data_IF_784591731828
#
_entry.id   IF_784591731828
#
_cell.length_a   1.000
_cell.length_b   1.000
_cell.length_c   1.000
_cell.angle_alpha   90.00
_cell.angle_beta   90.00
_cell.angle_gamma   90.00
#
_symmetry.space_group_name_H-M   'P 1'
#
loop_
_entity.id
_entity.type
_entity.pdbx_description
1 polymer ?
#
# COMPACT_ATOMS: atom_id res chain seq x y z
N UNK A 1 -25.36 18.85 -10.53
CA UNK A 1 -24.70 19.60 -10.75
C UNK A 1 -25.76 20.55 -9.81
N UNK A 2 -24.94 21.57 -8.72
CA UNK A 2 -25.45 22.54 -7.93
C UNK A 2 -26.30 21.91 -6.55
N UNK A 3 -26.74 20.48 -6.82
CA UNK A 3 -27.55 19.78 -5.07
C UNK A 3 -27.45 20.22 -4.27
N UNK A 4 -25.63 20.00 -3.75
CA UNK A 4 -25.46 20.72 -2.51
C UNK A 4 -24.63 21.96 -2.84
N UNK A 5 -24.77 22.97 -3.93
CA UNK A 5 -24.37 24.15 -3.67
C UNK A 5 -22.76 24.12 -4.38
N UNK A 6 -22.40 25.40 -4.49
CA UNK A 6 -21.02 25.65 -4.79
C UNK A 6 -20.01 25.20 -3.22
N UNK A 7 -19.14 24.84 -3.58
CA UNK A 7 -17.91 23.82 -2.48
C UNK A 7 -18.13 25.16 -1.48
N UNK A 8 -17.78 26.76 -1.72
CA UNK A 8 -17.71 27.54 -0.46
C UNK A 8 -19.10 27.45 0.39
N UNK A 9 -20.30 27.20 -0.37
CA UNK A 9 -21.56 27.57 0.48
C UNK A 9 -21.97 25.31 1.44
N UNK A 10 -20.91 24.84 0.75
CA UNK A 10 -21.26 23.41 0.93
C UNK A 10 -20.11 23.55 2.01
N UNK A 11 -18.81 24.41 2.16
CA UNK A 11 -17.89 23.67 3.16
C UNK A 11 -18.56 24.77 4.61
N UNK A 12 -19.16 26.14 4.02
CA UNK A 12 -19.54 26.49 5.42
C UNK A 12 -21.10 26.17 6.06
N UNK A 13 -21.88 25.48 5.08
CA UNK A 13 -23.32 24.83 5.69
C UNK A 13 -22.70 23.70 6.47
N UNK A 14 -21.89 22.83 6.40
CA UNK A 14 -21.77 21.44 6.53
C UNK A 14 -20.51 21.13 6.67
N UNK A 15 -18.99 21.03 5.81
CA UNK A 15 -18.03 20.65 6.33
C UNK A 15 -17.47 21.52 7.07
N UNK A 16 -17.72 22.52 7.68
CA UNK A 16 -17.30 22.88 8.79
C UNK A 16 -17.80 22.97 10.04
N UNK A 17 -18.52 22.50 10.19
CA UNK A 17 -19.47 22.21 11.33
C UNK A 17 -19.64 20.64 11.62
N UNK A 18 -19.49 19.73 10.91
CA UNK A 18 -19.40 18.60 10.71
C UNK A 18 -17.80 18.40 11.14
N UNK A 19 -16.37 18.89 10.25
CA UNK A 19 -15.37 18.15 10.72
C UNK A 19 -14.59 18.97 11.88
N UNK A 20 -15.18 20.52 11.85
CA UNK A 20 -14.44 21.32 12.93
C UNK A 20 -14.60 21.02 14.52
N UNK A 21 -16.13 21.13 14.90
CA UNK A 21 -17.36 21.04 15.33
C UNK A 21 -18.24 19.64 16.03
N UNK A 22 -18.19 18.84 14.94
CA UNK A 22 -18.71 17.61 15.61
C UNK A 22 -20.01 17.20 15.67
N UNK A 23 -20.93 18.52 14.96
CA UNK A 23 -21.78 18.98 14.52
C UNK A 23 -23.22 17.03 14.21
N UNK A 24 -23.67 16.66 14.92
CA UNK A 24 -24.33 15.50 14.46
C UNK A 24 -25.40 15.70 13.87
N UNK A 25 -26.70 16.91 13.93
CA UNK A 25 -26.98 17.18 13.54
C UNK A 25 -27.26 17.98 12.15
N UNK A 26 -26.14 18.47 11.82
CA UNK A 26 -25.56 19.24 10.54
C UNK A 26 -25.27 17.46 9.90
N UNK A 27 -24.31 16.58 10.32
CA UNK A 27 -23.95 15.80 9.77
C UNK A 27 -24.95 14.74 9.64
N UNK A 28 -26.85 14.26 10.05
CA UNK A 28 -27.49 13.95 9.88
C UNK A 28 -28.38 14.45 8.60
N UNK A 29 -28.27 15.81 8.92
CA UNK A 29 -29.26 16.23 7.73
C UNK A 29 -28.55 15.87 6.37
N UNK A 30 -27.33 16.35 6.48
CA UNK A 30 -26.17 15.47 5.12
C UNK A 30 -26.83 14.50 4.50
N UNK A 31 -26.53 13.79 5.68
CA UNK A 31 -26.99 12.23 5.39
C UNK A 31 -28.43 11.87 4.87
N UNK A 32 -29.03 12.30 5.59
CA UNK A 32 -30.79 12.32 4.87
C UNK A 32 -30.89 13.37 3.73
N UNK A 33 -30.03 14.34 3.43
CA UNK A 33 -30.20 14.79 1.88
C UNK A 33 -29.42 13.94 0.57
N UNK A 34 -28.35 12.98 0.74
CA UNK A 34 -27.71 12.72 -0.12
C UNK A 34 -28.12 10.87 -0.03
N UNK A 35 -28.47 10.62 0.67
CA UNK A 35 -29.17 8.85 1.28
C UNK A 35 -30.09 8.67 -0.33
N UNK A 36 -30.81 9.13 -1.05
CA UNK A 36 -31.41 8.84 -2.03
C UNK A 36 -30.20 8.50 -3.07
N UNK A 37 -29.56 9.46 -3.02
CA UNK A 37 -28.46 9.22 -4.49
C UNK A 37 -27.35 8.67 -4.60
N UNK A 38 -27.05 8.07 -2.60
CA UNK A 38 -25.59 7.19 -2.27
C UNK A 38 -26.49 5.86 -2.07
N UNK A 39 -25.80 4.72 -2.80
CA UNK A 39 -25.96 3.56 -2.68
C UNK A 39 -24.63 2.96 -2.08
N UNK A 40 -24.60 2.62 -0.73
CA UNK A 40 -23.31 2.00 -0.16
C UNK A 40 -23.64 0.88 0.00
N UNK A 41 -23.22 -0.11 -0.57
CA UNK A 41 -23.25 -1.85 -0.02
C UNK A 41 -21.63 -2.14 0.76
N UNK A 42 -21.72 -2.69 1.81
CA UNK A 42 -20.33 -3.54 1.86
C UNK A 42 -20.66 -4.52 1.27
N UNK A 43 -19.10 -4.81 1.31
CA UNK A 43 -18.73 -6.47 0.45
C UNK A 43 -19.27 -7.57 1.19
N UNK A 44 -19.11 -7.60 2.72
CA UNK A 44 -19.81 -8.43 3.86
C UNK A 44 -20.91 -8.84 3.68
N UNK A 45 -22.09 -7.64 3.88
CA UNK A 45 -23.31 -7.82 3.72
C UNK A 45 -23.75 -8.30 2.17
N UNK A 46 -23.37 -7.70 1.14
CA UNK A 46 -24.04 -8.69 -0.41
C UNK A 46 -23.42 -9.73 -0.78
N UNK A 47 -22.32 -9.92 -0.71
CA UNK A 47 -21.28 -11.33 -0.84
C UNK A 47 -21.48 -12.58 -0.25
N UNK A 48 -22.16 -13.22 0.93
CA UNK A 48 -21.96 -14.36 2.02
C UNK A 48 -21.39 -15.65 1.15
N UNK A 49 -21.02 -15.53 0.19
CA UNK A 49 -20.67 -16.61 -0.50
C UNK A 49 -18.38 -16.32 -0.69
N UNK A 50 -18.29 -15.13 -0.41
CA UNK A 50 -16.65 -14.72 -0.99
C UNK A 50 -16.30 -15.26 0.61
N UNK A 51 -15.07 -15.88 0.26
CA UNK A 51 -14.21 -16.79 1.26
C UNK A 51 -13.92 -15.74 2.19
N UNK A 52 -12.99 -16.10 3.27
CA UNK A 52 -12.81 -14.84 4.26
C UNK A 52 -11.23 -14.63 4.03
N UNK A 53 -10.77 -13.45 4.55
CA UNK A 53 -10.05 -12.82 4.44
C UNK A 53 -8.99 -12.17 5.75
N UNK A 54 -7.93 -12.69 5.65
CA UNK A 54 -6.70 -12.77 6.34
C UNK A 54 -6.05 -12.00 6.46
N UNK A 55 -5.62 -11.31 7.26
CA UNK A 55 -4.84 -10.10 7.42
C UNK A 55 -3.79 -10.39 8.40
N UNK A 56 -2.16 -9.66 7.68
CA UNK A 56 -1.54 -10.34 8.66
C UNK A 56 0.26 -9.36 8.88
N UNK A 57 0.38 -8.97 9.58
CA UNK A 57 1.80 -7.76 10.00
C UNK A 57 2.52 -8.98 9.93
N UNK A 58 3.75 -8.61 8.78
CA UNK A 58 4.92 -9.45 9.35
C UNK A 58 6.22 -8.46 9.46
N UNK A 59 6.68 -8.48 10.78
CA UNK A 59 7.06 -7.91 11.50
C UNK A 59 9.02 -7.43 11.09
N UNK A 60 9.84 -6.81 10.01
CA UNK A 60 11.13 -7.17 9.84
C UNK A 60 11.79 -6.09 10.53
N UNK A 61 13.06 -6.53 11.19
CA UNK A 61 14.29 -6.05 11.84
C UNK A 61 14.85 -5.62 11.20
N UNK A 62 15.49 -4.50 11.28
CA UNK A 62 16.52 -3.80 10.30
C UNK A 62 18.03 -4.01 11.03
N UNK A 63 18.98 -4.63 10.26
CA UNK A 63 19.91 -5.09 11.24
C UNK A 63 21.46 -4.17 10.48
N UNK A 64 22.61 -4.72 10.87
CA UNK A 64 23.65 -4.13 10.04
C UNK A 64 23.70 -2.41 9.92
N UNK A 65 24.08 -2.52 8.73
CA UNK A 65 24.66 -1.44 8.11
C UNK A 65 23.14 -0.90 7.47
N UNK A 66 21.94 -1.29 7.41
CA UNK A 66 20.50 -1.19 6.93
C UNK A 66 20.37 -0.21 7.72
N UNK A 67 20.36 -0.64 9.29
CA UNK A 67 19.79 -0.03 9.94
C UNK A 67 20.50 1.21 11.19
N UNK A 68 21.80 1.11 10.72
CA UNK A 68 22.95 2.26 11.08
C UNK A 68 22.44 3.54 10.03
N UNK A 69 22.57 3.23 8.52
CA UNK A 69 21.90 3.87 7.66
C UNK A 69 20.83 4.37 8.19
N UNK A 70 19.40 3.92 8.17
CA UNK A 70 17.86 3.86 9.02
C UNK A 70 18.26 5.45 9.65
N UNK A 71 18.72 4.86 10.43
CA UNK A 71 18.82 5.58 12.23
C UNK A 71 19.43 6.98 11.99
N UNK A 72 20.50 6.83 11.22
CA UNK A 72 21.75 8.63 10.68
C UNK A 72 20.79 9.35 10.04
N UNK A 73 19.99 8.90 8.92
CA UNK A 73 19.18 9.58 8.59
C UNK A 73 18.09 9.65 8.72
N UNK A 74 17.31 9.40 10.13
CA UNK A 74 16.09 9.46 10.97
C UNK A 74 16.31 10.59 11.97
N UNK A 75 17.78 10.49 12.90
CA UNK A 75 18.40 11.14 13.64
C UNK A 75 18.30 12.65 12.74
N UNK A 76 18.80 12.79 11.43
CA UNK A 76 19.15 14.25 10.67
C UNK A 76 18.11 14.85 10.46
N UNK A 77 16.76 13.69 10.45
CA UNK A 77 15.56 14.61 9.73
C UNK A 77 14.81 15.48 11.46
N UNK A 78 14.78 14.66 12.58
CA UNK A 78 14.54 14.82 13.78
C UNK A 78 15.46 16.03 14.51
N UNK A 79 16.43 16.22 14.33
CA UNK A 79 17.41 17.23 14.30
C UNK A 79 17.03 18.61 13.38
N UNK A 80 16.59 18.57 11.78
CA UNK A 80 16.16 19.43 11.04
C UNK A 80 14.90 19.64 11.30
N UNK A 81 13.87 19.36 11.77
CA UNK A 81 12.22 19.57 12.37
C UNK A 81 12.46 20.43 13.58
N UNK A 82 13.38 19.94 14.51
CA UNK A 82 13.44 20.72 15.80
C UNK A 82 14.21 22.02 15.86
N UNK A 83 14.88 21.67 14.61
CA UNK A 83 15.22 23.69 14.63
C UNK A 83 14.48 24.85 13.84
N UNK A 84 13.73 24.17 13.13
CA UNK A 84 12.42 24.89 12.25
C UNK A 84 11.33 25.69 12.97
N UNK A 85 11.01 26.69 12.69
CA UNK A 85 10.41 28.20 12.93
C UNK A 85 8.41 26.87 12.21
N UNK A 86 7.46 27.61 12.70
CA UNK A 86 5.76 27.45 12.19
C UNK A 86 6.19 27.56 10.68
N UNK A 87 6.68 28.72 10.37
CA UNK A 87 6.76 29.37 8.73
C UNK A 87 7.40 28.46 8.24
N UNK A 88 8.84 28.18 8.60
CA UNK A 88 9.96 27.56 8.35
C UNK A 88 9.22 26.10 7.73
N UNK A 89 8.70 25.37 8.85
CA UNK A 89 8.23 24.78 8.27
C UNK A 89 7.27 24.35 7.91
N UNK A 90 6.42 25.22 7.20
CA UNK A 90 5.17 25.00 6.24
C UNK A 90 5.83 25.42 5.05
N UNK A 91 7.08 26.44 4.52
CA UNK A 91 8.08 26.59 3.73
C UNK A 91 8.71 25.07 2.85
N UNK A 92 9.25 24.24 4.18
CA UNK A 92 10.02 23.08 4.04
C UNK A 92 9.20 22.14 3.94
N UNK A 93 7.86 21.90 3.44
CA UNK A 93 6.98 20.39 3.49
C UNK A 93 7.52 19.67 2.44
N UNK A 94 7.56 20.36 1.38
CA UNK A 94 8.38 19.29 -0.20
C UNK A 94 9.52 18.52 0.11
N UNK A 95 10.56 19.26 0.93
CA UNK A 95 11.64 18.68 1.53
C UNK A 95 11.49 17.62 2.50
N UNK A 96 10.80 17.82 3.79
CA UNK A 96 10.08 17.18 4.22
C UNK A 96 9.80 15.71 4.00
N UNK A 97 8.86 16.09 3.08
CA UNK A 97 7.99 14.73 2.02
C UNK A 97 9.29 14.01 1.51
N UNK A 98 10.45 14.73 0.55
CA UNK A 98 11.39 13.96 0.33
C UNK A 98 12.08 13.11 1.17
N UNK A 99 12.64 13.82 2.54
CA UNK A 99 13.28 12.82 3.57
C UNK A 99 12.58 11.88 4.21
N UNK A 100 11.18 12.03 4.18
CA UNK A 100 10.33 10.74 4.44
C UNK A 100 9.99 9.37 3.68
N UNK A 101 10.04 10.04 2.52
CA UNK A 101 10.55 9.06 1.21
C UNK A 101 11.65 8.48 1.29
N UNK A 102 12.81 9.10 1.79
CA UNK A 102 14.14 8.66 1.63
C UNK A 102 13.78 7.91 2.91
N UNK A 103 13.42 7.66 4.40
CA UNK A 103 13.44 6.79 5.35
C UNK A 103 12.94 5.70 4.66
N UNK A 104 11.57 5.98 3.95
CA UNK A 104 10.81 4.62 3.70
C UNK A 104 12.00 3.66 2.77
N UNK A 105 12.31 4.41 2.06
CA UNK A 105 13.24 3.43 0.73
C UNK A 105 14.44 2.89 1.50
N UNK A 106 14.73 3.29 2.79
CA UNK A 106 16.05 2.81 3.30
C UNK A 106 15.14 1.80 4.43
N UNK A 107 13.86 1.61 4.32
CA UNK A 107 13.56 0.66 5.03
C UNK A 107 13.08 -0.60 4.10
N UNK A 108 12.95 -0.01 2.71
CA UNK A 108 12.37 -1.24 1.47
C UNK A 108 14.08 -1.84 0.89
N UNK A 109 14.94 -0.85 1.18
CA UNK A 109 15.99 -1.41 0.69
C UNK A 109 17.80 -0.19 0.45
N UNK A 110 18.59 0.38 1.16
CA UNK A 110 19.04 0.99 0.67
C UNK A 110 19.97 1.18 -0.59
N UNK A 111 19.80 0.11 -1.48
CA UNK A 111 20.30 0.05 -3.19
C UNK A 111 19.67 1.08 -3.74
N UNK A 112 18.38 0.79 -3.47
CA UNK A 112 17.05 1.63 -4.19
C UNK A 112 17.46 3.42 -4.32
N UNK A 113 18.61 3.58 -3.99
CA UNK A 113 19.00 5.24 -4.30
C UNK A 113 20.91 5.35 -3.15
N UNK A 114 21.33 4.05 -2.60
CA UNK A 114 22.62 3.82 -2.47
C UNK A 114 23.50 2.72 -3.87
N UNK A 115 24.43 3.75 -5.22
CA UNK A 115 24.31 2.90 -6.02
C UNK A 115 25.63 1.85 -5.75
N UNK A 116 26.23 1.93 -4.43
CA UNK A 116 27.26 1.06 -4.04
C UNK A 116 27.00 0.22 -2.55
N UNK A 117 25.65 0.06 -2.35
CA UNK A 117 25.23 -1.29 -1.50
C UNK A 117 24.81 -2.14 -1.56
N UNK A 118 25.97 -3.27 -1.09
CA UNK A 118 25.65 -4.58 -1.69
C UNK A 118 25.40 -5.30 -0.23
N UNK A 119 24.95 -5.00 1.08
CA UNK A 119 24.84 -5.16 2.03
C UNK A 119 23.52 -5.81 2.47
N UNK A 120 22.91 -6.47 3.56
CA UNK A 120 21.71 -6.99 3.47
C UNK A 120 20.88 -5.87 3.73
N UNK A 121 19.32 -6.40 3.00
CA UNK A 121 18.09 -6.48 2.75
C UNK A 121 17.03 -6.96 3.39
N UNK A 122 17.50 -6.96 4.93
CA UNK A 122 16.00 -7.44 5.52
C UNK A 122 14.88 -8.01 4.94
N UNK A 123 14.28 -6.74 4.10
CA UNK A 123 12.64 -6.95 3.78
C UNK A 123 12.36 -7.54 2.91
N UNK A 124 14.00 -7.60 2.17
CA UNK A 124 14.25 -8.61 0.35
C UNK A 124 13.95 -9.29 1.10
N UNK A 125 14.90 -10.25 2.20
CA UNK A 125 15.28 -11.21 2.22
C UNK A 125 14.19 -12.27 2.87
N UNK A 126 13.34 -11.64 4.28
CA UNK A 126 11.83 -12.06 4.53
C UNK A 126 10.79 -12.01 3.38
N UNK A 127 10.70 -11.39 2.30
CA UNK A 127 9.93 -11.66 1.23
C UNK A 127 9.91 -12.49 0.55
N UNK A 128 11.22 -12.82 0.28
CA UNK A 128 11.91 -14.02 -0.37
C UNK A 128 11.22 -15.46 0.25
N UNK A 129 11.47 -15.31 1.42
CA UNK A 129 11.01 -16.59 2.76
C UNK A 129 9.97 -16.82 2.56
N UNK A 130 8.69 -15.74 2.52
CA UNK A 130 7.66 -15.96 2.07
C UNK A 130 6.94 -16.37 1.25
N UNK A 131 7.42 -16.17 -0.06
CA UNK A 131 7.60 -16.12 -1.36
C UNK A 131 7.50 -17.55 -1.87
N UNK A 132 9.11 -18.24 -1.11
CA UNK A 132 9.39 -19.72 -1.24
C UNK A 132 8.05 -20.68 -0.78
N UNK A 133 8.14 -20.33 0.47
CA UNK A 133 6.77 -20.76 1.15
C UNK A 133 5.74 -21.14 0.59
N UNK A 134 4.98 -19.84 -0.01
CA UNK A 134 3.66 -19.29 -1.16
C UNK A 134 3.56 -20.66 -1.75
N UNK A 135 4.80 -20.69 -2.96
CA UNK A 135 5.23 -21.67 -3.86
C UNK A 135 5.34 -22.90 -3.57
N UNK A 136 5.28 -23.29 -2.17
CA UNK A 136 6.19 -24.53 -2.06
C UNK A 136 4.41 -25.09 -1.81
N UNK A 137 3.65 -24.66 -1.07
CA UNK A 137 2.71 -24.97 -0.74
C UNK A 137 1.21 -24.48 -2.10
N UNK A 138 2.07 -24.36 -3.11
CA UNK A 138 1.32 -24.79 -4.71
C UNK A 138 0.51 -22.94 -4.34
N UNK A 139 0.41 -22.28 -4.08
CA UNK A 139 -0.25 -20.55 -4.23
C UNK A 139 0.17 -19.59 -4.92
N UNK A 140 -0.54 -18.83 -5.61
CA UNK A 140 -0.02 -17.53 -6.46
C UNK A 140 -0.34 -16.33 -5.76
N UNK A 141 1.00 -15.05 -6.03
CA UNK A 141 1.30 -14.46 -5.31
C UNK A 141 0.79 -12.94 -6.14
N UNK A 142 0.57 -12.07 -5.42
CA UNK A 142 0.40 -10.41 -5.71
C UNK A 142 1.54 -10.21 -4.54
N UNK A 143 2.01 -8.97 -5.42
CA UNK A 143 2.94 -8.42 -4.94
C UNK A 143 2.98 -7.11 -4.99
N UNK A 144 3.09 -6.56 -4.02
CA UNK A 144 2.47 -4.61 -4.25
C UNK A 144 3.44 -4.00 -3.53
N UNK A 145 4.09 -3.01 -4.35
CA UNK A 145 4.76 -1.89 -3.43
C UNK A 145 4.26 -0.24 -4.72
N UNK A 146 4.97 0.33 -3.88
CA UNK A 146 4.91 1.73 -3.83
C UNK A 146 6.05 2.59 -5.13
N UNK A 147 7.42 1.58 -4.68
CA UNK A 147 7.92 2.20 -5.48
C UNK A 147 8.52 1.15 -6.74
N UNK A 148 8.63 1.59 -7.64
CA UNK A 148 8.99 0.57 -8.80
C UNK A 148 10.42 0.18 -8.81
N UNK A 149 11.33 0.77 -8.30
CA UNK A 149 12.31 0.57 -7.70
C UNK A 149 12.38 -0.48 -6.92
N UNK A 150 11.87 -0.80 -6.15
CA UNK A 150 11.31 -2.09 -5.51
C UNK A 150 11.05 -3.70 -6.39
N UNK A 151 10.54 -3.24 -7.26
CA UNK A 151 9.98 -4.53 -8.17
C UNK A 151 11.03 -4.74 -8.70
N UNK A 152 12.31 -3.55 -9.25
CA UNK A 152 13.24 -4.15 -10.10
C UNK A 152 14.22 -4.94 -9.15
N UNK A 153 14.27 -4.40 -7.77
CA UNK A 153 15.67 -5.49 -7.04
C UNK A 153 14.50 -7.13 -6.68
N UNK A 154 13.36 -6.82 -7.00
CA UNK A 154 12.69 -8.26 -6.80
C UNK A 154 12.67 -9.15 -7.64
N UNK A 155 12.73 -8.45 -9.11
CA UNK A 155 12.20 -9.28 -9.93
C UNK A 155 14.29 -9.93 -10.64
N UNK A 156 15.44 -8.80 -10.03
CA UNK A 156 16.59 -9.94 -9.55
C UNK A 156 16.08 -10.44 -9.29
N UNK A 157 16.06 -10.54 -7.57
CA UNK A 157 16.23 -11.88 -7.34
C UNK A 157 15.38 -13.07 -7.58
N UNK A 158 14.20 -12.67 -8.28
CA UNK A 158 13.14 -14.11 -8.19
C UNK A 158 14.29 -14.43 -9.68
N UNK A 159 14.74 -13.78 -10.18
CA UNK A 159 15.70 -14.77 -11.39
C UNK A 159 16.56 -15.30 -11.09
N UNK A 160 17.62 -14.86 -9.79
CA UNK A 160 18.21 -15.50 -9.03
C UNK A 160 18.25 -16.44 -8.39
N UNK A 161 16.93 -16.70 -7.76
CA UNK A 161 16.05 -17.48 -7.24
C UNK A 161 15.14 -18.70 -8.37
N UNK A 162 15.36 -18.42 -9.53
CA UNK A 162 14.61 -18.80 -10.55
C UNK A 162 12.86 -19.38 -10.76
N UNK A 163 12.48 -17.90 -10.14
CA UNK A 163 10.57 -18.17 -9.66
C UNK A 163 10.53 -16.78 -10.71
N UNK A 164 9.98 -18.01 -11.73
CA UNK A 164 8.88 -17.15 -12.64
C UNK A 164 8.21 -15.57 -11.76
N UNK A 165 7.72 -14.52 -13.27
CA UNK A 165 7.37 -13.55 -12.03
C UNK A 165 6.86 -13.04 -13.67
N UNK A 166 5.65 -11.97 -13.25
CA UNK A 166 4.98 -10.85 -14.00
C UNK A 166 5.45 -9.64 -13.26
N UNK A 167 5.12 -8.70 -14.21
CA UNK A 167 5.42 -7.10 -13.78
C UNK A 167 4.19 -6.22 -14.36
N UNK A 168 3.81 -5.51 -13.54
CA UNK A 168 2.95 -4.52 -14.38
C UNK A 168 2.86 -2.64 -13.30
N UNK A 169 3.52 -1.85 -14.17
CA UNK A 169 3.85 -0.76 -13.83
C UNK A 169 3.53 0.41 -14.55
N UNK A 170 3.64 1.49 -14.54
CA UNK A 170 3.10 2.78 -14.99
C UNK A 170 3.30 2.63 -16.89
N UNK A 171 3.97 1.92 -16.99
CA UNK A 171 4.77 2.06 -18.15
C UNK A 171 4.14 0.97 -19.58
N UNK A 172 3.52 -0.07 -18.26
CA UNK A 172 2.57 -0.97 -19.31
C UNK A 172 1.46 -0.39 -20.11
N UNK A 173 1.21 -0.68 -21.05
CA UNK A 173 0.63 -0.08 -22.20
C UNK A 173 -0.88 -1.16 -21.51
N UNK A 174 -2.24 -0.66 -21.83
CA UNK A 174 -3.40 -1.09 -21.35
C UNK A 174 -3.45 -2.82 -21.63
N UNK A 175 -3.07 -3.17 -22.97
CA UNK A 175 -3.40 -4.30 -23.72
C UNK A 175 -2.46 -5.29 -23.65
N UNK A 176 -1.23 -4.64 -23.13
CA UNK A 176 -0.24 -5.68 -22.10
C UNK A 176 -0.91 -6.17 -20.97
N UNK A 177 -1.62 -5.04 -20.34
CA UNK A 177 -1.66 -5.59 -18.91
C UNK A 177 -2.96 -6.67 -18.81
N UNK A 178 -4.24 -6.62 -19.59
CA UNK A 178 -5.25 -7.65 -19.96
C UNK A 178 -4.03 -9.04 -20.38
N UNK A 179 -3.31 -9.09 -21.48
CA UNK A 179 -2.18 -10.01 -21.70
C UNK A 179 -1.53 -10.65 -20.47
N UNK A 180 -0.97 -10.12 -19.34
CA UNK A 180 -0.48 -10.37 -18.38
C UNK A 180 -1.44 -11.05 -17.55
N UNK A 181 -2.29 -10.43 -17.35
CA UNK A 181 -3.54 -10.89 -16.39
C UNK A 181 -4.09 -12.27 -16.80
N UNK A 182 -4.45 -12.07 -17.90
CA UNK A 182 -5.23 -13.71 -18.54
C UNK A 182 -3.88 -14.79 -18.63
N UNK A 183 -2.62 -14.08 -18.70
CA UNK A 183 -1.71 -14.92 -18.63
C UNK A 183 -1.68 -15.64 -17.47
N UNK A 184 -0.79 -14.94 -16.54
CA UNK A 184 -1.42 -15.11 -15.28
C UNK A 184 -2.42 -16.04 -14.52
N UNK A 185 -3.24 -15.92 -14.75
CA UNK A 185 -4.79 -16.84 -14.41
C UNK A 185 -4.51 -17.90 -15.51
N UNK A 186 -3.72 -18.76 -16.10
CA UNK A 186 -3.59 -19.90 -16.92
C UNK A 186 -2.21 -20.36 -16.65
N UNK A 187 -1.35 -19.54 -16.46
CA UNK A 187 -0.36 -20.15 -16.68
C UNK A 187 0.42 -20.87 -15.30
N UNK A 188 1.86 -21.09 -15.60
CA UNK A 188 2.49 -21.36 -13.89
C UNK A 188 2.92 -20.56 -13.22
N UNK A 189 2.99 -19.64 -13.45
CA UNK A 189 3.88 -18.27 -13.48
C UNK A 189 3.25 -17.67 -12.05
N UNK A 190 4.27 -17.93 -10.63
CA UNK A 190 3.77 -18.04 -9.33
C UNK A 190 3.29 -16.83 -8.59
N UNK A 191 4.48 -15.87 -8.91
CA UNK A 191 4.31 -14.39 -8.72
C UNK A 191 3.89 -13.55 -9.74
N UNK A 192 2.99 -12.48 -9.48
CA UNK A 192 2.54 -11.20 -9.88
C UNK A 192 3.18 -10.18 -9.32
N UNK A 193 4.29 -9.58 -9.60
CA UNK A 193 4.59 -8.00 -9.20
C UNK A 193 3.82 -6.66 -9.66
N UNK A 194 3.16 -5.64 -8.89
CA UNK A 194 2.35 -4.98 -9.30
C UNK A 194 2.59 -3.48 -8.51
N UNK A 195 2.87 -2.41 -9.17
CA UNK A 195 2.90 -1.05 -8.41
C UNK A 195 1.54 -0.71 -8.42
N UNK A 196 1.51 0.30 -7.07
CA UNK A 196 -0.15 0.01 -6.47
C UNK A 196 -0.68 1.51 -7.08
N UNK A 197 -0.13 2.29 -7.69
CA UNK A 197 -0.32 2.89 -8.69
C UNK A 197 -1.15 2.54 -9.91
N UNK A 198 -0.19 1.50 -10.50
CA UNK A 198 -1.14 0.85 -11.71
C UNK A 198 -2.26 -0.37 -11.39
N UNK A 199 -2.16 -0.78 -10.22
CA UNK A 199 -2.81 -1.39 -9.00
C UNK A 199 -4.74 -1.25 -9.37
N UNK A 200 -4.57 0.03 -9.56
CA UNK A 200 -5.96 0.91 -9.61
C UNK A 200 -6.80 0.60 -11.11
N UNK A 201 -6.49 -0.10 -11.73
CA UNK A 201 -6.93 -0.07 -13.39
C UNK A 201 -8.03 -1.52 -13.49
N UNK A 202 -8.76 -2.11 -12.51
CA UNK A 202 -9.82 -2.69 -13.33
C UNK A 202 -9.21 -4.38 -13.25
N UNK A 203 -8.14 -4.73 -13.08
CA UNK A 203 -7.82 -6.04 -13.31
C UNK A 203 -8.60 -6.77 -12.06
N UNK A 204 -8.51 -8.29 -13.01
CA UNK A 204 -9.12 -9.69 -12.22
C UNK A 204 -8.26 -10.60 -12.06
N UNK A 205 -7.62 -10.48 -10.45
CA UNK A 205 -6.93 -11.32 -10.03
C UNK A 205 -6.57 -12.65 -9.12
N UNK A 206 -7.96 -12.83 -9.63
CA UNK A 206 -8.69 -14.22 -8.43
C UNK A 206 -7.76 -15.26 -8.91
N UNK A 207 -7.06 -15.72 -9.30
CA UNK A 207 -6.01 -16.30 -9.65
C UNK A 207 -5.21 -16.10 -8.37
N UNK A 208 -4.87 -15.32 -7.77
CA UNK A 208 -3.85 -15.03 -6.11
C UNK A 208 -5.03 -15.01 -5.04
N UNK A 209 -4.41 -15.97 -4.18
CA UNK A 209 -4.76 -16.21 -2.39
C UNK A 209 -3.87 -15.56 -1.91
N UNK A 210 -2.33 -15.92 -1.71
CA UNK A 210 -1.79 -14.76 -1.65
C UNK A 210 -1.57 -13.39 -2.06
N UNK A 211 -1.67 -12.09 -1.06
CA UNK A 211 -1.19 -10.80 -1.08
C UNK A 211 -0.37 -10.45 -0.16
N UNK A 212 0.91 -9.45 -1.03
CA UNK A 212 2.43 -8.98 0.09
C UNK A 212 2.32 -7.80 -1.10
N UNK A 213 2.08 -6.73 1.03
CA UNK A 213 2.16 -5.51 0.52
C UNK A 213 3.52 -5.49 0.93
N UNK A 214 4.77 -5.00 0.34
CA UNK A 214 6.38 -4.76 0.59
C UNK A 214 6.55 -3.67 1.41
N UNK A 215 5.49 -2.82 1.18
CA UNK A 215 5.61 -1.55 2.13
C UNK A 215 4.50 -0.85 2.18
N UNK A 216 4.21 -0.16 3.23
CA UNK A 216 2.54 0.54 3.76
C UNK A 216 2.43 1.59 3.01
N UNK A 217 1.12 2.01 2.59
CA UNK A 217 0.60 3.38 1.98
C UNK A 217 -0.15 4.17 2.99
N UNK A 218 0.58 5.46 2.33
CA UNK A 218 -0.22 6.37 3.22
C UNK A 218 -2.10 6.68 3.15
N UNK A 219 -2.19 6.05 2.18
CA UNK A 219 -3.70 5.84 1.70
C UNK A 219 -4.33 4.30 1.69
N UNK A 220 -4.77 4.08 3.15
CA UNK A 220 -5.90 2.49 2.81
C UNK A 220 -6.45 2.29 2.28
N UNK A 221 -7.58 3.45 1.65
CA UNK A 221 -8.82 3.02 0.51
C UNK A 221 -7.62 2.02 -0.84
N UNK A 222 -6.71 2.72 -1.13
CA UNK A 222 -5.59 2.50 -2.13
C UNK A 222 -5.17 0.81 -2.01
N UNK A 223 -4.56 0.93 -0.49
CA UNK A 223 -4.12 -0.18 -0.13
C UNK A 223 -5.04 -0.99 -0.35
N UNK A 224 -6.25 -1.07 0.30
CA UNK A 224 -7.59 -1.86 0.45
C UNK A 224 -7.93 -1.82 -1.37
N UNK A 225 -7.93 -0.96 -1.91
CA UNK A 225 -8.57 -1.35 -3.28
C UNK A 225 -7.66 -2.50 -4.19
N UNK A 226 -6.32 -2.35 -4.15
CA UNK A 226 -5.27 -3.44 -4.22
C UNK A 226 -5.75 -4.83 -4.00
N UNK A 227 -5.66 -5.10 -2.82
CA UNK A 227 -5.77 -6.41 -2.02
C UNK A 227 -7.48 -6.59 -2.66
N UNK A 228 -8.33 -6.19 -3.06
CA UNK A 228 -9.71 -6.12 -3.39
C UNK A 228 -9.57 -6.66 -4.94
N UNK A 229 -8.57 -6.37 -5.65
CA UNK A 229 -8.05 -7.07 -6.68
C UNK A 229 -8.47 -9.08 -7.14
N UNK A 230 -7.72 -9.11 -5.88
CA UNK A 230 -8.11 -10.70 -5.44
C UNK A 230 -9.15 -10.90 -4.83
N UNK A 231 -9.02 -10.68 -3.60
CA UNK A 231 -10.92 -10.77 -2.81
C UNK A 231 -11.79 -10.36 -3.06
N UNK A 232 -12.20 -10.92 -4.80
CA UNK A 232 -13.61 -10.65 -4.96
C UNK A 232 -14.43 -11.92 -5.72
N UNK A 233 -15.50 -11.45 -6.42
CA UNK A 233 -16.11 -12.73 -6.77
C UNK A 233 -15.67 -13.05 -8.16
N UNK A 234 -15.72 -14.69 -8.16
CA UNK A 234 -14.83 -15.17 -8.26
C UNK A 234 -13.51 -16.10 -7.74
N UNK A 235 -13.32 -15.64 -6.28
CA UNK A 235 -12.33 -16.18 -5.56
C UNK A 235 -12.70 -17.20 -4.96
N UNK A 236 -11.96 -18.44 -4.92
CA UNK A 236 -12.50 -20.01 -4.49
C UNK A 236 -11.91 -20.21 -2.95
N UNK A 237 -10.41 -19.51 -2.99
CA UNK A 237 -9.72 -19.59 -1.41
C UNK A 237 -9.81 -18.64 -0.80
N UNK A 238 -9.34 -19.28 0.46
CA UNK A 238 -9.08 -17.84 1.37
C UNK A 238 -7.82 -17.09 1.34
N UNK A 239 -8.15 -15.82 1.32
CA UNK A 239 -7.36 -14.82 0.67
C UNK A 239 -6.34 -14.56 1.84
N UNK A 240 -4.84 -14.36 1.89
CA UNK A 240 -4.06 -14.54 2.63
C UNK A 240 -3.00 -12.88 2.61
N UNK A 241 -3.32 -11.94 3.32
CA UNK A 241 -2.33 -10.52 3.12
C UNK A 241 -1.50 -10.58 3.93
N UNK A 242 -0.19 -10.31 3.74
CA UNK A 242 0.55 -10.31 4.30
C UNK A 242 1.41 -8.76 4.38
N UNK A 243 1.32 -7.69 5.17
CA UNK A 243 1.94 -6.42 5.12
C UNK A 243 3.44 -6.48 5.70
N UNK A 244 5.03 -6.05 4.80
CA UNK A 244 5.88 -6.16 5.46
C UNK A 244 5.89 -4.65 5.90
N UNK A 245 6.67 -4.81 7.77
CA UNK A 245 6.53 -3.68 8.13
C UNK A 245 8.27 -3.61 8.61
N UNK A 246 8.53 -2.93 8.52
CA UNK A 246 10.12 -2.24 9.39
C UNK A 246 10.08 -1.57 10.96
N UNK A 247 10.03 -2.84 11.84
CA UNK A 247 9.78 -1.88 13.30
C UNK A 247 10.86 -1.33 13.53
N UNK A 248 10.50 -0.76 14.48
CA UNK A 248 11.10 0.86 15.20
C UNK A 248 11.19 1.93 13.60
N UNK A 249 10.45 2.26 13.14
CA UNK A 249 10.40 2.91 11.53
C UNK A 249 9.25 4.07 11.40
N UNK A 250 9.51 4.62 10.37
CA UNK A 250 8.77 5.56 9.67
C UNK A 250 7.27 3.92 9.89
N UNK A 251 7.67 2.82 8.65
CA UNK A 251 6.49 2.12 8.62
C UNK A 251 5.72 1.87 9.56
N UNK A 252 6.35 1.71 10.57
CA UNK A 252 5.10 1.26 12.16
C UNK A 252 4.54 2.85 11.98
N UNK A 253 5.13 3.56 12.05
CA UNK A 253 4.13 5.10 12.08
C UNK A 253 3.25 5.45 11.76
N UNK A 254 3.58 5.08 10.01
CA UNK A 254 2.33 4.89 8.93
C UNK A 254 1.13 3.89 9.35
N UNK A 255 1.76 2.72 9.95
CA UNK A 255 0.61 1.68 10.08
C UNK A 255 -0.04 1.99 11.35
N UNK A 256 0.53 2.60 12.40
CA UNK A 256 -0.34 3.16 13.55
C UNK A 256 -1.18 4.54 13.04
N UNK A 257 -0.83 5.26 12.00
CA UNK A 257 -1.98 6.64 11.75
C UNK A 257 -2.91 5.57 10.63
N UNK A 258 -2.42 4.88 9.65
CA UNK A 258 -3.70 3.86 9.20
C UNK A 258 -4.95 3.23 10.13
N UNK A 259 -4.28 2.55 10.89
CA UNK A 259 -5.36 1.76 11.67
C UNK A 259 -6.19 3.22 12.82
N UNK A 260 -5.39 4.24 13.40
CA UNK A 260 -5.84 5.39 13.76
C UNK A 260 -7.21 5.99 12.75
N UNK A 261 -6.71 5.69 12.05
CA UNK A 261 -8.04 6.30 10.47
C UNK A 261 -8.97 5.67 10.48
N UNK A 262 -9.20 4.22 10.55
CA UNK A 262 -10.38 3.41 10.28
C UNK A 262 -11.06 3.01 11.45
N UNK A 263 -10.64 3.61 12.84
CA UNK A 263 -11.38 3.28 13.79
C UNK A 263 -12.52 4.64 14.01
N UNK A 264 -12.16 5.51 13.01
CA UNK A 264 -13.19 6.70 13.07
C UNK A 264 -14.06 6.75 11.62
#
# INVERSE_FOLDING_TARGET
>A
PGFLYNYPTFKNRYESAIVNDQDKETSDRLRRLVHPFILRRLKKDVLKELPDKIEKVVSVHLEGEQKKLYDAYAQRLKLYLAKQSPEEFRQSKLEILKELTRLRQLCCGPSLFLEHYHSENAKLDTCLELVKQAIENGHKILLFSQFTSVLDELQKAFKHEQIKSHRIDGGVSKEERIRLTESFATDDTPVFCISLKAGGTGLNLTAADIVIHYDPWWNVAAQNQATDRTHRIGQKNIVTVYELIAEATIEEQILNLQKAKSDL
#
